data_IF_964136723907
#
_entry.id   IF_964136723907
#
_cell.length_a   1.000
_cell.length_b   1.000
_cell.length_c   1.000
_cell.angle_alpha   90.00
_cell.angle_beta   90.00
_cell.angle_gamma   90.00
#
_symmetry.space_group_name_H-M   'P 1'
#
loop_
_entity.id
_entity.type
_entity.pdbx_description
1 polymer ?
#
# COMPACT_ATOMS: atom_id res chain seq x y z
N UNK A 1 -46.57 -12.27 -64.30
CA UNK A 1 -44.80 -12.85 -63.94
C UNK A 1 -44.56 -11.61 -63.02
N UNK A 2 -44.58 -12.13 -61.32
CA UNK A 2 -44.63 -11.06 -60.20
C UNK A 2 -42.82 -11.54 -60.16
N UNK A 3 -41.96 -10.73 -59.52
CA UNK A 3 -40.61 -10.55 -59.65
C UNK A 3 -40.23 -10.66 -57.93
N UNK A 4 -39.90 -12.15 -57.59
CA UNK A 4 -39.44 -12.06 -56.35
C UNK A 4 -38.29 -11.45 -55.92
N UNK A 5 -38.14 -10.57 -55.14
CA UNK A 5 -36.90 -9.78 -54.40
C UNK A 5 -36.50 -10.70 -53.29
N UNK A 6 -35.75 -11.26 -52.61
CA UNK A 6 -34.94 -11.76 -51.70
C UNK A 6 -34.41 -10.48 -50.65
N UNK A 7 -35.05 -11.22 -49.29
CA UNK A 7 -34.56 -9.83 -48.43
C UNK A 7 -32.58 -9.59 -48.81
N UNK A 8 -32.11 -8.30 -48.34
CA UNK A 8 -30.56 -8.71 -48.46
C UNK A 8 -30.45 -8.45 -46.87
N UNK A 9 -29.23 -9.21 -46.49
CA UNK A 9 -28.39 -9.80 -45.00
C UNK A 9 -29.21 -8.13 -44.33
N UNK A 10 -29.75 -8.52 -42.91
CA UNK A 10 -29.84 -7.43 -42.42
C UNK A 10 -28.52 -7.11 -41.59
N UNK A 11 -28.10 -5.64 -41.68
CA UNK A 11 -27.02 -5.77 -40.89
C UNK A 11 -26.85 -5.53 -39.79
N UNK A 12 -26.07 -6.66 -39.19
CA UNK A 12 -25.75 -6.68 -37.84
C UNK A 12 -25.58 -5.41 -36.85
N UNK A 13 -26.17 -5.69 -36.08
CA UNK A 13 -26.07 -4.17 -35.17
C UNK A 13 -24.62 -4.73 -34.38
N UNK A 14 -23.91 -3.73 -34.90
CA UNK A 14 -22.65 -3.49 -34.13
C UNK A 14 -22.77 -3.31 -33.10
N UNK A 15 -22.70 -4.37 -31.62
CA UNK A 15 -22.45 -3.84 -30.56
C UNK A 15 -21.75 -2.54 -30.28
N UNK A 16 -21.78 -1.63 -29.22
CA UNK A 16 -20.82 -0.72 -28.92
C UNK A 16 -19.77 -1.56 -28.60
N UNK A 17 -18.51 -1.01 -29.19
CA UNK A 17 -17.58 -1.45 -28.61
C UNK A 17 -17.12 -0.65 -27.35
N UNK A 18 -17.55 -1.99 -26.63
CA UNK A 18 -17.46 -1.52 -25.11
C UNK A 18 -16.01 -1.40 -25.05
N UNK A 19 -15.32 -0.07 -25.03
CA UNK A 19 -13.75 0.68 -24.57
C UNK A 19 -13.89 -0.54 -22.96
N UNK A 20 -12.31 -0.41 -22.63
CA UNK A 20 -12.36 -1.03 -21.52
C UNK A 20 -13.20 -0.48 -20.58
N UNK A 21 -13.87 -1.13 -19.46
CA UNK A 21 -14.97 -0.77 -18.51
C UNK A 21 -13.66 -0.02 -17.31
N UNK A 22 -13.57 1.50 -17.31
CA UNK A 22 -12.79 2.21 -16.07
C UNK A 22 -13.76 2.52 -15.56
N UNK A 23 -13.16 2.66 -14.08
CA UNK A 23 -14.15 3.62 -12.96
C UNK A 23 -13.11 4.88 -12.92
N UNK A 24 -14.10 6.17 -13.14
CA UNK A 24 -13.33 7.42 -13.60
C UNK A 24 -13.30 7.92 -11.98
N UNK A 25 -12.25 8.54 -11.70
CA UNK A 25 -12.62 9.11 -10.12
C UNK A 25 -11.71 10.73 -10.36
N UNK A 26 -12.68 11.28 -9.85
CA UNK A 26 -12.13 12.83 -9.83
C UNK A 26 -11.63 13.37 -8.58
N UNK A 27 -10.21 14.17 -8.13
CA UNK A 27 -10.42 15.39 -7.67
C UNK A 27 -10.60 16.13 -7.14
N UNK A 28 -10.79 17.38 -5.91
CA UNK A 28 -11.30 17.97 -5.64
C UNK A 28 -10.61 19.02 -6.85
N UNK A 29 -9.33 19.05 -7.28
CA UNK A 29 -9.14 19.70 -7.84
C UNK A 29 -9.11 20.08 -9.43
N UNK A 30 -9.68 18.98 -10.00
CA UNK A 30 -10.65 18.66 -10.85
C UNK A 30 -9.93 17.73 -12.26
N UNK A 31 -8.65 17.23 -11.01
CA UNK A 31 -7.65 15.90 -11.67
C UNK A 31 -8.69 14.68 -12.15
N UNK A 32 -8.59 13.99 -13.16
CA UNK A 32 -9.10 13.03 -13.12
C UNK A 32 -8.44 11.66 -13.56
N UNK A 33 -8.97 10.59 -12.75
CA UNK A 33 -8.23 9.01 -12.91
C UNK A 33 -8.67 7.96 -13.10
N UNK A 34 -8.28 7.19 -14.35
CA UNK A 34 -8.91 6.33 -14.90
C UNK A 34 -8.30 4.89 -14.06
N UNK A 35 -9.47 3.86 -13.61
CA UNK A 35 -8.47 2.89 -13.05
C UNK A 35 -9.20 1.47 -13.53
N UNK A 36 -8.65 0.67 -14.47
CA UNK A 36 -9.59 -0.23 -14.60
C UNK A 36 -10.31 -1.50 -13.86
N UNK A 37 -12.02 -1.05 -14.30
CA UNK A 37 -13.02 -1.97 -13.42
C UNK A 37 -12.93 -3.59 -13.16
N UNK A 38 -11.87 -4.10 -13.99
CA UNK A 38 -11.71 -5.77 -13.82
C UNK A 38 -10.55 -5.73 -12.15
N UNK A 39 -10.14 -4.47 -12.43
CA UNK A 39 -8.81 -4.58 -10.78
C UNK A 39 -9.56 -4.15 -9.18
N UNK A 40 -10.80 -3.77 -9.54
CA UNK A 40 -11.37 -2.98 -8.77
C UNK A 40 -12.72 -3.92 -8.43
N UNK A 41 -13.08 -4.43 -7.11
CA UNK A 41 -14.40 -4.71 -6.82
C UNK A 41 -14.82 -3.78 -5.10
N UNK A 42 -13.91 -3.42 -4.30
CA UNK A 42 -14.41 -2.30 -3.59
C UNK A 42 -13.58 -0.96 -3.42
N UNK A 43 -14.21 -0.47 -2.48
CA UNK A 43 -13.47 1.06 -2.32
C UNK A 43 -11.84 0.88 -1.42
N UNK A 44 -11.45 -0.12 -0.78
CA UNK A 44 -10.27 -0.44 -0.07
C UNK A 44 -9.37 -0.66 -1.78
N UNK A 45 -10.16 -1.75 -2.40
CA UNK A 45 -9.13 -2.11 -3.59
C UNK A 45 -8.71 -0.58 -4.82
N UNK A 46 -10.16 -0.12 -4.70
CA UNK A 46 -10.33 1.32 -5.63
C UNK A 46 -8.99 2.41 -4.55
N UNK A 47 -8.91 2.37 -3.71
CA UNK A 47 -7.88 3.44 -2.53
C UNK A 47 -6.24 3.00 -2.48
N UNK A 48 -6.21 1.82 -2.82
CA UNK A 48 -4.86 1.31 -3.08
C UNK A 48 -4.08 1.69 -4.71
N UNK A 49 -5.33 1.55 -5.29
CA UNK A 49 -4.91 1.66 -6.66
C UNK A 49 -4.75 2.92 -7.25
N UNK A 50 -5.52 4.06 -6.22
CA UNK A 50 -5.22 5.33 -6.22
C UNK A 50 -3.73 5.78 -5.51
N UNK A 51 -3.58 4.72 -4.47
CA UNK A 51 -2.40 5.59 -3.34
C UNK A 51 -1.20 6.22 -4.66
N UNK A 52 -0.69 5.35 -5.41
CA UNK A 52 0.53 5.77 -6.83
C UNK A 52 0.71 7.10 -7.22
N UNK A 53 -0.86 7.51 -7.26
CA UNK A 53 -1.03 8.02 -8.48
C UNK A 53 -1.87 9.90 -7.60
N UNK A 54 -1.97 9.83 -6.14
CA UNK A 54 -2.30 10.80 -5.72
C UNK A 54 -1.22 10.53 -4.27
N UNK A 55 -0.19 10.09 -4.53
CA UNK A 55 0.40 10.10 -3.52
C UNK A 55 0.60 10.01 -2.02
N UNK A 56 -0.25 9.79 -2.08
CA UNK A 56 -1.14 9.85 -0.27
C UNK A 56 -1.82 8.13 0.20
N UNK A 57 -1.63 7.85 1.38
CA UNK A 57 -1.74 6.58 1.98
C UNK A 57 -3.61 6.71 2.00
N UNK A 58 -3.97 4.82 1.40
CA UNK A 58 -5.49 4.89 1.44
C UNK A 58 -6.22 5.54 2.34
N UNK A 59 -5.28 5.63 3.75
CA UNK A 59 -6.40 5.89 5.25
C UNK A 59 -6.33 7.41 5.23
N UNK A 60 -6.19 8.27 4.34
CA UNK A 60 -6.18 9.82 4.11
C UNK A 60 -7.21 9.88 2.44
N UNK A 61 -7.41 8.72 1.98
CA UNK A 61 -8.38 9.29 0.97
C UNK A 61 -10.00 8.63 1.08
N UNK A 62 -10.63 9.67 0.83
CA UNK A 62 -12.09 9.93 1.07
C UNK A 62 -13.00 9.65 -0.40
N UNK A 63 -13.45 8.46 -0.64
CA UNK A 63 -14.15 7.92 -1.90
C UNK A 63 -15.48 8.31 -1.46
N UNK A 64 -15.89 9.27 -2.52
CA UNK A 64 -17.31 9.93 -2.25
C UNK A 64 -17.93 9.38 -3.56
N UNK A 65 -19.46 9.00 -3.74
CA UNK A 65 -20.29 9.07 -4.76
C UNK A 65 -21.34 10.32 -4.25
N UNK A 66 -21.66 11.09 -5.49
CA UNK A 66 -22.13 12.46 -4.96
C UNK A 66 -21.71 13.07 -3.42
N UNK A 67 -22.76 13.28 -2.77
CA UNK A 67 -21.90 13.92 -1.60
C UNK A 67 -22.12 13.10 0.06
N UNK A 68 -21.91 11.89 -0.67
CA UNK A 68 -21.74 10.48 0.46
C UNK A 68 -20.46 9.70 0.46
N UNK A 69 -20.02 9.66 1.20
CA UNK A 69 -18.40 9.06 1.70
C UNK A 69 -18.82 7.64 1.83
N UNK A 70 -17.89 6.53 0.94
CA UNK A 70 -18.52 5.54 0.89
C UNK A 70 -17.19 4.52 1.62
N UNK A 71 -18.01 4.03 2.74
CA UNK A 71 -17.19 2.92 3.56
C UNK A 71 -16.17 1.91 2.65
N UNK A 72 -15.04 1.44 3.08
CA UNK A 72 -14.31 0.79 2.27
C UNK A 72 -14.66 -0.60 1.71
N UNK A 73 -15.82 -1.38 2.05
CA UNK A 73 -16.25 -2.35 1.31
C UNK A 73 -17.75 -2.10 1.03
N UNK A 74 -17.70 -1.15 0.35
CA UNK A 74 -18.88 -0.67 -0.58
C UNK A 74 -18.00 -1.09 -2.17
N UNK A 75 -19.44 -1.69 -2.82
CA UNK A 75 -19.17 -1.99 -4.43
C UNK A 75 -18.43 -0.92 -5.34
N UNK A 76 -17.32 -1.23 -6.08
CA UNK A 76 -17.53 -0.13 -7.07
C UNK A 76 -17.64 -1.05 -8.37
N UNK A 77 -18.55 -0.02 -9.16
CA UNK A 77 -18.73 -0.43 -10.62
C UNK A 77 -18.61 0.78 -12.10
N UNK A 78 -18.14 0.39 -12.75
CA UNK A 78 -17.93 1.48 -14.33
C UNK A 78 -18.54 2.58 -14.21
N UNK A 79 -20.03 2.37 -13.59
CA UNK A 79 -21.18 3.34 -13.99
C UNK A 79 -21.07 4.87 -12.78
N UNK A 80 -19.64 4.47 -12.06
CA UNK A 80 -20.41 5.22 -10.68
C UNK A 80 -18.97 6.14 -10.98
N UNK A 81 -19.65 7.60 -11.22
CA UNK A 81 -18.73 8.55 -10.89
C UNK A 81 -18.90 9.28 -9.47
N UNK A 82 -17.17 8.76 -9.41
CA UNK A 82 -16.36 8.97 -8.51
C UNK A 82 -15.99 10.15 -7.61
N UNK A 83 -16.01 10.92 -6.85
CA UNK A 83 -14.80 11.88 -5.99
C UNK A 83 -13.79 11.60 -5.28
N UNK A 84 -12.67 11.82 -5.33
CA UNK A 84 -11.85 11.66 -4.18
C UNK A 84 -11.23 12.74 -3.71
N UNK A 85 -11.69 12.81 -2.09
CA UNK A 85 -10.94 13.60 -1.23
C UNK A 85 -10.21 13.11 -0.54
N UNK A 86 -8.63 13.99 -0.47
CA UNK A 86 -7.45 13.79 0.08
C UNK A 86 -7.24 14.06 1.61
N UNK A 87 -7.31 13.64 2.77
CA UNK A 87 -7.49 14.75 4.20
C UNK A 87 -6.46 14.39 4.43
N UNK A 88 -5.86 15.74 5.19
CA UNK A 88 -4.39 16.26 5.64
C UNK A 88 -4.05 15.81 6.64
N UNK A 89 -2.78 15.54 7.22
CA UNK A 89 -2.00 14.37 8.28
C UNK A 89 -2.55 15.35 9.29
N UNK A 90 -3.14 14.86 10.64
CA UNK A 90 -3.25 15.51 11.90
C UNK A 90 -2.22 15.00 12.96
N UNK A 91 -1.52 15.90 14.02
CA UNK A 91 -0.47 15.86 14.67
C UNK A 91 -1.05 15.15 16.00
N UNK A 92 -0.76 13.90 15.72
CA UNK A 92 -1.20 13.21 16.87
C UNK A 92 -0.56 13.60 18.65
N UNK A 93 -1.40 13.91 18.99
CA UNK A 93 -1.46 13.62 20.91
C UNK A 93 -0.53 12.57 21.59
N UNK A 94 0.52 13.16 22.67
CA UNK A 94 0.67 11.72 23.16
C UNK A 94 0.13 10.68 23.49
N UNK A 95 -1.35 11.14 24.13
CA UNK A 95 -2.20 9.76 24.18
C UNK A 95 -2.40 9.00 22.81
N UNK A 96 -2.74 9.78 21.57
CA UNK A 96 -2.95 8.77 20.84
C UNK A 96 -1.88 8.13 20.26
N UNK A 97 -0.76 8.83 20.56
CA UNK A 97 0.65 8.25 19.75
C UNK A 97 0.64 6.65 21.32
N UNK A 98 0.48 6.63 22.30
CA UNK A 98 1.01 5.80 23.30
C UNK A 98 -0.56 4.82 22.72
N UNK A 99 -1.42 5.25 22.69
CA UNK A 99 -2.94 4.19 22.11
C UNK A 99 -2.28 3.34 21.06
N UNK A 100 -1.86 4.02 19.91
CA UNK A 100 -1.49 3.24 18.66
C UNK A 100 -0.67 2.34 18.78
N UNK A 101 0.60 3.06 19.92
CA UNK A 101 1.77 2.03 20.30
C UNK A 101 1.40 0.94 21.25
N UNK A 102 0.11 1.00 21.80
CA UNK A 102 -0.55 -0.32 22.74
C UNK A 102 -1.22 -0.79 21.34
N UNK A 103 -1.91 0.15 20.47
CA UNK A 103 -2.74 -0.99 19.86
C UNK A 103 -2.06 -1.73 18.66
N UNK A 104 -0.74 -1.60 18.64
CA UNK A 104 0.09 -2.12 17.08
C UNK A 104 1.10 -3.66 18.20
N UNK A 105 0.88 -3.04 19.63
CA UNK A 105 1.69 -4.38 20.42
C UNK A 105 1.04 -5.20 20.72
N UNK A 106 -0.66 -4.94 21.27
CA UNK A 106 -1.65 -5.96 20.88
C UNK A 106 -2.06 -6.71 20.22
N UNK A 107 -2.15 -6.39 18.89
CA UNK A 107 -2.47 -6.46 17.37
C UNK A 107 -4.23 -5.87 17.60
N UNK A 108 -4.13 -4.90 18.11
CA UNK A 108 -5.85 -4.16 18.07
C UNK A 108 -5.94 -3.60 16.56
N UNK A 109 -6.02 -4.36 15.56
CA UNK A 109 -6.61 -3.98 14.07
C UNK A 109 -7.20 -2.92 14.21
N UNK A 110 -8.64 -3.15 14.90
CA UNK A 110 -10.01 -2.23 14.29
C UNK A 110 -8.69 -0.77 14.97
N UNK A 111 -8.48 -0.96 15.91
CA UNK A 111 -7.86 0.46 16.45
C UNK A 111 -6.66 0.84 16.01
N UNK A 112 -5.89 0.31 15.30
CA UNK A 112 -5.14 0.50 14.63
C UNK A 112 -5.63 1.41 13.29
N UNK A 113 -6.90 1.25 12.46
CA UNK A 113 -7.23 1.25 11.29
C UNK A 113 -7.94 2.53 12.29
N UNK A 114 -8.85 2.22 13.17
CA UNK A 114 -9.69 3.69 13.29
C UNK A 114 -8.62 5.01 13.17
N UNK A 115 -7.43 4.98 14.19
CA UNK A 115 -6.67 6.05 14.28
C UNK A 115 -6.01 6.38 12.87
N UNK A 116 -5.48 5.26 12.08
CA UNK A 116 -5.32 5.66 10.31
C UNK A 116 -5.78 6.74 9.64
N UNK A 117 -7.28 5.97 10.12
CA UNK A 117 -8.46 7.07 9.49
C UNK A 117 -8.81 8.29 10.03
N UNK A 118 -7.98 8.74 11.47
CA UNK A 118 -8.11 10.18 11.86
C UNK A 118 -7.16 10.73 11.23
N UNK A 119 -6.28 10.21 10.40
CA UNK A 119 -5.02 11.15 9.25
C UNK A 119 -3.82 10.82 10.36
N UNK A 120 -3.89 10.06 11.76
CA UNK A 120 -2.57 10.21 12.52
C UNK A 120 -1.45 9.47 11.75
N UNK A 121 -0.42 10.02 11.79
CA UNK A 121 1.04 9.47 10.79
C UNK A 121 1.33 8.10 11.90
N UNK A 122 1.76 6.89 11.69
CA UNK A 122 2.37 6.21 12.41
C UNK A 122 3.41 6.31 12.73
N UNK A 123 4.98 7.32 11.88
CA UNK A 123 6.14 7.24 11.95
C UNK A 123 6.28 8.28 13.21
N UNK A 124 6.00 7.66 14.59
CA UNK A 124 6.54 8.23 15.92
C UNK A 124 7.07 7.35 16.73
N UNK A 125 7.81 7.86 17.38
CA UNK A 125 8.69 6.64 18.37
C UNK A 125 7.85 6.85 19.71
N UNK A 126 8.04 5.60 20.53
CA UNK A 126 6.83 6.11 22.00
C UNK A 126 8.24 5.28 22.43
N UNK A 127 8.99 5.43 23.48
CA UNK A 127 10.13 4.90 23.79
C UNK A 127 11.28 4.43 23.13
N UNK A 128 11.50 5.41 21.89
CA UNK A 128 12.23 5.07 20.91
C UNK A 128 12.21 3.57 19.68
N UNK A 129 10.71 3.52 19.96
CA UNK A 129 10.34 2.57 19.18
C UNK A 129 9.07 3.13 18.53
N UNK A 130 8.79 2.72 17.02
CA UNK A 130 7.33 3.01 16.25
C UNK A 130 6.36 1.99 16.72
N UNK A 131 5.10 2.54 16.40
CA UNK A 131 4.42 1.34 16.08
C UNK A 131 4.56 -0.02 14.94
N UNK A 132 5.12 0.27 13.81
CA UNK A 132 5.62 -0.49 13.01
C UNK A 132 6.83 -1.40 13.60
N UNK A 133 7.74 -0.87 14.49
CA UNK A 133 8.83 -1.78 14.89
C UNK A 133 7.98 -2.46 16.11
N UNK A 134 7.41 -1.98 16.73
CA UNK A 134 6.66 -2.83 17.79
C UNK A 134 5.76 -3.92 17.49
N UNK A 135 5.20 -3.83 16.55
CA UNK A 135 4.43 -4.77 15.69
C UNK A 135 5.08 -5.81 15.29
N UNK A 136 6.12 -5.19 14.53
CA UNK A 136 7.08 -6.58 13.97
C UNK A 136 8.25 -6.76 14.48
N UNK A 137 8.65 -6.75 16.13
CA UNK A 137 8.91 -7.78 17.32
C UNK A 137 8.28 -8.62 17.49
N UNK A 138 6.64 -8.68 17.31
CA UNK A 138 5.35 -9.42 18.01
C UNK A 138 5.34 -10.25 17.20
N UNK A 139 5.78 -9.66 15.59
CA UNK A 139 5.21 -10.97 14.48
C UNK A 139 3.94 -10.35 14.10
N UNK A 140 3.08 -9.27 14.23
CA UNK A 140 1.83 -9.08 13.92
C UNK A 140 1.47 -9.01 12.53
N UNK A 141 1.08 -9.60 11.37
CA UNK A 141 1.30 -9.47 10.31
C UNK A 141 -0.24 -8.54 9.57
N UNK A 142 -1.26 -8.29 10.70
CA UNK A 142 -2.11 -7.33 10.03
C UNK A 142 -1.75 -6.22 10.27
N UNK A 143 -1.19 -6.07 11.65
CA UNK A 143 -1.00 -4.39 11.97
C UNK A 143 0.19 -4.42 11.21
N UNK A 144 1.28 -4.72 10.87
CA UNK A 144 2.39 -4.13 10.27
C UNK A 144 1.91 -4.39 8.24
N UNK A 145 0.66 -4.51 8.41
CA UNK A 145 0.04 -4.68 6.89
C UNK A 145 -0.66 -3.36 6.89
N UNK A 146 -1.72 -2.85 7.92
CA UNK A 146 -2.14 -1.72 8.25
C UNK A 146 -1.06 -0.69 7.95
N UNK A 147 -0.26 -0.35 8.88
CA UNK A 147 0.60 0.55 8.95
C UNK A 147 1.25 1.06 7.98
N UNK A 148 1.86 -0.05 6.75
CA UNK A 148 2.81 0.08 5.69
C UNK A 148 2.08 0.86 4.50
N UNK A 149 -0.27 0.42 5.12
CA UNK A 149 -0.75 1.11 4.32
C UNK A 149 -1.68 2.51 4.98
N UNK A 150 -0.56 3.04 5.61
CA UNK A 150 -0.62 3.89 6.74
C UNK A 150 0.53 5.12 6.06
N UNK A 151 1.23 4.62 5.20
CA UNK A 151 2.86 4.98 4.37
C UNK A 151 3.89 5.16 5.73
N UNK A 152 3.75 4.21 6.32
CA UNK A 152 4.99 4.36 8.08
C UNK A 152 5.90 3.95 7.12
N UNK A 153 7.56 4.51 7.55
CA UNK A 153 8.55 4.47 6.89
C UNK A 153 8.97 2.67 7.94
N UNK A 154 9.63 2.00 6.95
CA UNK A 154 9.89 0.79 6.98
C UNK A 154 11.31 0.68 7.58
N UNK A 155 11.87 2.01 7.21
CA UNK A 155 13.44 2.45 7.88
C UNK A 155 13.63 2.64 8.48
N UNK A 156 12.55 3.49 9.21
CA UNK A 156 12.85 4.38 10.63
C UNK A 156 13.66 3.42 11.91
N UNK A 157 13.98 3.26 12.26
CA UNK A 157 15.20 2.83 13.23
C UNK A 157 14.39 3.03 14.86
N UNK A 158 14.80 2.26 15.73
CA UNK A 158 14.93 2.09 16.91
C UNK A 158 16.19 2.87 18.39
N UNK A 159 15.94 2.15 19.38
CA UNK A 159 16.55 3.03 19.99
C UNK A 159 18.01 2.33 20.18
N UNK A 160 18.31 0.79 19.33
CA UNK A 160 19.01 0.15 18.93
C UNK A 160 19.63 0.01 17.76
N UNK A 161 19.54 1.03 16.75
CA UNK A 161 19.53 1.46 15.67
C UNK A 161 19.07 0.18 14.79
N UNK A 162 18.05 -0.35 14.98
CA UNK A 162 17.29 -1.47 14.02
C UNK A 162 15.92 -0.80 13.68
N UNK A 163 15.65 -1.80 12.53
CA UNK A 163 14.62 -1.09 11.44
C UNK A 163 13.44 -2.49 12.02
N UNK A 164 12.40 -2.59 11.28
CA UNK A 164 11.28 -3.68 11.64
C UNK A 164 11.48 -4.40 10.76
N UNK A 165 12.48 -4.65 9.36
CA UNK A 165 12.95 -5.86 8.74
C UNK A 165 14.04 -6.57 9.82
N UNK A 166 14.85 -5.51 10.73
CA UNK A 166 15.99 -6.17 11.86
C UNK A 166 15.34 -7.22 12.83
N UNK A 167 14.06 -6.37 13.27
CA UNK A 167 13.44 -6.83 14.09
C UNK A 167 12.90 -8.16 14.09
N UNK A 168 11.86 -8.25 12.73
CA UNK A 168 11.68 -9.62 12.30
C UNK A 168 12.18 -10.19 11.73
N UNK A 169 13.44 -10.08 11.46
CA UNK A 169 14.63 -11.50 11.02
C UNK A 169 15.04 -11.87 12.50
N UNK A 170 15.34 -11.29 13.37
CA UNK A 170 15.91 -11.54 14.83
C UNK A 170 14.67 -12.52 15.36
N UNK A 171 13.72 -12.01 15.28
CA UNK A 171 12.60 -12.74 16.07
C UNK A 171 12.07 -14.05 15.13
N UNK A 172 12.21 -14.25 13.92
CA UNK A 172 12.13 -15.55 12.98
C UNK A 172 10.60 -15.32 12.35
N UNK A 173 9.97 -13.98 11.97
CA UNK A 173 8.48 -13.36 11.75
C UNK A 173 8.63 -13.25 10.04
N UNK A 174 8.45 -14.76 9.35
CA UNK A 174 9.19 -14.45 7.93
C UNK A 174 8.03 -13.86 6.91
N UNK A 175 6.82 -14.26 7.78
CA UNK A 175 5.55 -13.06 6.78
C UNK A 175 5.78 -11.97 6.97
N UNK A 176 6.02 -11.19 8.21
CA UNK A 176 5.95 -10.03 8.55
C UNK A 176 7.31 -9.35 7.52
N UNK A 177 8.48 -10.17 7.72
CA UNK A 177 9.71 -9.94 6.66
C UNK A 177 9.04 -9.95 5.44
N UNK A 178 8.47 -11.02 4.54
CA UNK A 178 8.18 -10.78 3.61
C UNK A 178 6.99 -9.28 3.43
N UNK A 179 6.03 -8.89 4.26
CA UNK A 179 5.36 -7.27 3.78
C UNK A 179 6.62 -6.53 3.70
N UNK A 180 7.30 -6.45 4.56
CA UNK A 180 8.57 -5.38 4.66
C UNK A 180 8.98 -5.13 3.04
N UNK A 181 9.43 -6.26 2.94
CA UNK A 181 10.24 -6.47 1.60
C UNK A 181 9.48 -5.74 0.91
N UNK A 182 7.90 -6.32 0.34
CA UNK A 182 6.87 -5.68 -0.34
C UNK A 182 6.99 -4.37 -0.47
N UNK A 183 7.18 -3.93 0.55
CA UNK A 183 7.40 -2.45 0.68
C UNK A 183 8.06 -1.46 0.73
N UNK A 184 9.14 -1.64 0.57
CA UNK A 184 10.74 -1.62 -0.22
C UNK A 184 11.70 -1.20 1.01
N UNK A 185 11.35 -2.12 1.97
CA UNK A 185 12.40 -2.09 3.10
C UNK A 185 14.01 -2.52 2.59
N UNK A 186 14.62 -1.53 3.14
CA UNK A 186 15.85 -1.65 2.68
C UNK A 186 16.72 -3.02 3.56
N UNK A 187 17.60 -4.13 2.69
CA UNK A 187 18.16 -5.00 3.63
C UNK A 187 19.51 -4.34 3.98
N UNK A 188 20.13 -3.34 3.49
CA UNK A 188 21.54 -3.52 3.51
C UNK A 188 21.76 -2.35 4.98
N UNK A 189 20.76 -1.76 5.38
CA UNK A 189 21.01 -1.42 6.63
C UNK A 189 21.42 -1.99 7.65
N UNK A 190 22.26 -1.02 8.55
CA UNK A 190 22.74 -1.78 9.61
C UNK A 190 21.95 -1.44 10.77
N UNK A 191 22.03 -2.05 11.78
CA UNK A 191 22.05 -1.55 13.36
C UNK A 191 23.19 -0.58 13.95
N UNK A 192 23.17 -0.69 15.31
CA UNK A 192 24.02 0.13 16.29
C UNK A 192 25.77 -0.90 16.16
N UNK A 193 25.47 -2.13 16.53
CA UNK A 193 26.37 -3.08 16.48
C UNK A 193 26.82 -3.67 14.87
N UNK A 194 26.62 -2.62 14.13
CA UNK A 194 27.07 -3.36 12.48
C UNK A 194 26.02 -4.43 12.05
N UNK A 195 25.16 -5.04 12.37
CA UNK A 195 24.73 -6.29 11.86
C UNK A 195 23.47 -5.55 10.75
N UNK A 196 23.15 -6.73 9.66
CA UNK A 196 21.99 -6.20 9.15
C UNK A 196 21.28 -7.30 9.64
N UNK A 197 20.11 -7.34 8.43
CA UNK A 197 18.84 -7.80 9.18
C UNK A 197 19.23 -9.01 8.50
N UNK A 198 19.81 -9.38 7.38
CA UNK A 198 20.65 -11.13 7.26
C UNK A 198 21.77 -11.74 8.43
N UNK A 199 22.44 -10.79 8.93
CA UNK A 199 23.31 -11.20 10.31
C UNK A 199 22.16 -11.43 11.31
N UNK A 200 21.43 -11.21 11.58
CA UNK A 200 20.15 -11.12 12.97
C UNK A 200 19.60 -12.10 12.58
N UNK A 201 19.13 -12.86 11.51
CA UNK A 201 18.24 -14.01 10.77
C UNK A 201 18.50 -14.98 11.71
N UNK A 202 17.19 -15.74 12.33
CA UNK A 202 17.43 -16.86 13.05
C UNK A 202 16.96 -18.10 12.04
N UNK A 203 16.59 -18.05 10.93
CA UNK A 203 16.13 -19.18 10.39
C UNK A 203 16.53 -19.03 8.71
N UNK A 204 16.42 -20.16 8.23
CA UNK A 204 17.09 -20.11 6.84
C UNK A 204 16.19 -19.33 5.59
N UNK A 205 15.10 -19.45 6.17
CA UNK A 205 13.65 -18.95 5.25
C UNK A 205 13.84 -17.47 5.42
N UNK A 206 14.57 -16.35 6.44
CA UNK A 206 14.85 -15.58 6.53
C UNK A 206 15.72 -15.60 5.37
N UNK A 207 16.84 -15.57 5.95
CA UNK A 207 17.80 -15.42 5.28
C UNK A 207 17.92 -15.65 3.58
N UNK A 208 17.08 -16.71 3.15
CA UNK A 208 17.44 -17.08 1.83
C UNK A 208 15.96 -15.57 0.97
N UNK A 209 15.15 -14.99 1.47
CA UNK A 209 14.42 -14.42 1.24
C UNK A 209 15.41 -13.06 1.20
N UNK A 210 16.04 -13.09 2.33
CA UNK A 210 16.51 -11.85 2.17
C UNK A 210 18.26 -11.86 1.53
N UNK A 211 18.30 -13.22 0.80
CA UNK A 211 19.34 -13.49 0.27
C UNK A 211 19.08 -12.74 -1.52
N UNK A 212 17.82 -13.11 -1.68
CA UNK A 212 17.48 -12.69 -3.27
C UNK A 212 16.28 -11.04 -3.02
N UNK A 213 15.81 -10.42 -2.12
CA UNK A 213 15.89 -9.12 -2.04
C UNK A 213 17.18 -8.54 -2.42
N UNK A 214 18.62 -8.83 -1.64
CA UNK A 214 19.64 -7.98 -1.85
C UNK A 214 20.05 -8.52 -3.31
N UNK A 215 19.86 -9.20 -4.28
CA UNK A 215 20.27 -9.99 -5.46
C UNK A 215 19.50 -9.02 -6.32
N UNK A 216 17.99 -8.57 -6.15
CA UNK A 216 16.89 -7.59 -6.85
C UNK A 216 17.60 -6.37 -6.65
N UNK A 217 18.04 -6.21 -5.52
CA UNK A 217 18.70 -4.34 -5.17
C UNK A 217 20.05 -3.87 -5.97
N UNK A 218 20.54 -5.16 -6.13
CA UNK A 218 21.86 -4.89 -7.00
C UNK A 218 21.62 -4.67 -8.17
N UNK A 219 20.80 -5.89 -8.85
CA UNK A 219 20.52 -5.68 -10.34
C UNK A 219 19.40 -4.64 -10.80
N UNK A 220 19.10 -3.71 -10.27
CA UNK A 220 18.19 -2.62 -10.08
C UNK A 220 18.89 -1.56 -10.06
N UNK A 221 19.92 -1.70 -9.36
CA UNK A 221 20.94 -0.45 -9.60
C UNK A 221 21.65 -0.47 -10.78
N UNK A 222 22.14 -1.63 -11.24
CA UNK A 222 22.84 -1.43 -12.48
C UNK A 222 22.26 -1.49 -13.92
N UNK A 223 20.44 -1.32 -14.06
CA UNK A 223 19.62 -0.92 -14.82
C UNK A 223 19.86 0.57 -15.02
N UNK A 224 20.54 1.33 -14.35
CA UNK A 224 20.17 2.89 -13.91
C UNK A 224 21.71 3.30 -14.96
N UNK A 225 22.56 2.52 -14.75
CA UNK A 225 23.91 3.02 -15.17
C UNK A 225 24.01 3.06 -16.64
N UNK A 226 22.79 2.74 -17.24
CA UNK A 226 23.15 2.82 -18.87
C UNK A 226 21.88 4.41 -19.28
N UNK A 227 22.72 5.61 -18.97
CA UNK A 227 22.49 6.67 -19.91
C UNK A 227 22.96 6.78 -21.13
N UNK A 228 22.42 6.98 -22.07
CA UNK A 228 22.47 7.46 -23.66
C UNK A 228 23.35 8.62 -23.75
N UNK A 229 24.81 8.42 -24.08
CA UNK A 229 25.66 9.61 -24.38
C UNK A 229 26.90 9.44 -24.81
N UNK A 230 27.26 9.12 -25.63
CA UNK A 230 28.51 9.71 -26.52
C UNK A 230 28.85 9.26 -27.82
N UNK A 231 28.96 10.17 -28.49
CA UNK A 231 29.10 10.12 -29.85
C UNK A 231 28.58 8.97 -31.13
#
# INVERSE_FOLDING_TARGET
MGRNRKPGPQRGLLAPAHGPQVVRVTQISGEEHSVPAAEIYDVKSLKQKLQPKLNVSPFRQDVCHGNKVLCGDAKVHSEMDLTVVTRPSVEASGSQRQRLANAAQFNKVTEIQAQLQLGIHPDFAVDGTTPLILASCKGHVAAVWLFLQGDANPDFRDGEGRTALMNAARFGHVQVARLLLRAGARVDLRDDDKNTAMDLATNDTIRAMLCEAKILTKLAAKDVEVEPGAA
#
